data_IF_934296289487
#
_entry.id   IF_934296289487
#
_cell.length_a   1.000
_cell.length_b   1.000
_cell.length_c   1.000
_cell.angle_alpha   90.00
_cell.angle_beta   90.00
_cell.angle_gamma   90.00
#
_symmetry.space_group_name_H-M   'P 1'
#
loop_
_entity.id
_entity.type
_entity.pdbx_description
1 polymer ?
#
# COMPACT_ATOMS: atom_id res chain seq x y z
N UNK A 1 -1.13 -4.94 -24.62
CA UNK A 1 -1.59 -5.77 -23.76
C UNK A 1 -2.17 -4.77 -22.91
N UNK A 2 -2.93 -4.69 -22.36
CA UNK A 2 -3.45 -4.49 -21.14
C UNK A 2 -2.76 -4.91 -20.15
N UNK A 3 -2.15 -4.79 -18.96
CA UNK A 3 -1.51 -5.66 -18.07
C UNK A 3 -2.59 -5.54 -17.23
N UNK A 4 -2.96 -6.85 -16.85
CA UNK A 4 -3.98 -6.78 -15.55
C UNK A 4 -3.43 -6.66 -14.46
N UNK A 5 -3.82 -5.81 -13.61
CA UNK A 5 -2.87 -5.22 -12.37
C UNK A 5 -4.21 -6.15 -11.29
N UNK A 6 -3.76 -6.77 -10.68
CA UNK A 6 -4.65 -7.34 -9.34
C UNK A 6 -5.12 -6.00 -8.12
N UNK A 7 -6.13 -5.81 -7.87
CA UNK A 7 -6.18 -5.07 -6.63
C UNK A 7 -6.99 -5.58 -5.55
N UNK A 8 -7.19 -5.11 -4.27
CA UNK A 8 -7.89 -5.54 -3.26
C UNK A 8 -8.53 -4.61 -2.82
N UNK A 9 -9.88 -4.67 -2.39
CA UNK A 9 -10.88 -3.68 -2.07
C UNK A 9 -10.96 -4.43 -0.50
N UNK A 10 -11.34 -3.88 0.38
CA UNK A 10 -11.98 -4.17 1.39
C UNK A 10 -14.02 -4.15 1.25
N UNK A 11 -14.63 -5.37 1.35
CA UNK A 11 -16.09 -4.93 1.74
C UNK A 11 -16.28 -4.29 2.96
N UNK A 12 -17.75 -3.71 3.76
CA UNK A 12 -18.20 -2.89 4.52
C UNK A 12 -18.10 -4.03 5.92
N UNK A 13 -17.32 -5.31 5.79
CA UNK A 13 -16.90 -6.48 7.21
C UNK A 13 -15.59 -6.79 6.97
N UNK A 14 -14.55 -6.06 6.09
CA UNK A 14 -13.36 -5.78 6.58
C UNK A 14 -12.53 -7.07 5.54
N UNK A 15 -13.26 -7.77 4.86
CA UNK A 15 -12.40 -9.21 3.76
C UNK A 15 -12.44 -8.49 2.62
N UNK A 16 -11.06 -8.51 2.32
CA UNK A 16 -10.34 -8.18 1.23
C UNK A 16 -10.39 -9.31 -0.05
N UNK A 17 -11.22 -8.85 -1.06
CA UNK A 17 -11.47 -9.29 -2.39
C UNK A 17 -10.60 -8.90 -3.23
N UNK A 18 -9.83 -9.55 -3.68
CA UNK A 18 -9.01 -9.32 -5.19
C UNK A 18 -9.79 -8.98 -6.24
N UNK A 19 -9.83 -8.63 -6.74
CA UNK A 19 -10.60 -8.09 -8.43
C UNK A 19 -9.26 -8.41 -9.29
N UNK A 20 -9.29 -8.20 -10.62
CA UNK A 20 -8.54 -7.74 -11.74
C UNK A 20 -9.44 -6.82 -12.92
N UNK A 21 -8.37 -5.40 -12.45
CA UNK A 21 -8.97 -4.33 -13.39
C UNK A 21 -8.60 -4.23 -14.56
N UNK A 22 -9.70 -3.97 -15.61
CA UNK A 22 -8.48 -3.18 -16.42
C UNK A 22 -8.30 -1.96 -16.46
N UNK A 23 -7.70 -1.73 -15.77
CA UNK A 23 -7.10 0.20 -14.87
C UNK A 23 -6.82 -0.26 -14.20
N UNK A 24 -6.00 1.10 -14.15
CA UNK A 24 -4.96 1.49 -13.06
C UNK A 24 -5.36 1.12 -11.45
N UNK A 25 -4.67 0.26 -10.42
CA UNK A 25 -5.48 -0.08 -8.93
C UNK A 25 -5.09 1.75 -8.57
N UNK A 26 -6.36 2.01 -8.16
CA UNK A 26 -5.90 3.43 -7.31
C UNK A 26 -6.31 2.91 -5.87
N UNK A 27 -5.52 3.10 -4.95
CA UNK A 27 -5.56 3.55 -3.69
C UNK A 27 -5.23 5.09 -3.13
N UNK A 28 -6.61 5.59 -2.22
CA UNK A 28 -6.34 6.87 -1.58
C UNK A 28 -4.87 6.83 -0.17
N UNK A 29 -4.86 7.77 -0.27
CA UNK A 29 -4.00 7.71 0.95
C UNK A 29 -4.40 7.46 2.31
N UNK A 30 -5.80 8.01 2.41
CA UNK A 30 -6.43 7.01 3.81
C UNK A 30 -6.27 5.81 3.63
N UNK A 31 -6.57 4.99 2.47
CA UNK A 31 -6.88 3.22 2.77
C UNK A 31 -5.64 3.09 2.93
N UNK A 32 -4.72 3.54 1.92
CA UNK A 32 -3.32 3.00 2.46
C UNK A 32 -2.79 3.18 3.62
N UNK A 33 -3.33 4.41 4.09
CA UNK A 33 -2.52 4.13 5.47
C UNK A 33 -2.91 3.28 6.74
N UNK A 34 -4.71 2.85 6.36
CA UNK A 34 -4.94 1.94 7.63
C UNK A 34 -4.54 0.61 7.40
N UNK A 35 -4.58 0.61 5.88
CA UNK A 35 -3.74 -1.19 5.40
C UNK A 35 -2.79 -1.07 6.59
N UNK A 36 -1.79 -0.03 6.34
CA UNK A 36 -0.42 -0.31 6.50
C UNK A 36 -0.18 -0.58 8.07
N UNK A 37 -1.71 0.34 8.73
CA UNK A 37 -1.68 0.12 10.74
C UNK A 37 -2.44 -1.11 10.46
N UNK A 38 -3.16 -1.67 10.16
CA UNK A 38 -3.74 -2.93 9.83
C UNK A 38 -2.78 -4.29 10.29
N UNK A 39 -1.72 -3.79 9.14
CA UNK A 39 -0.67 -5.18 8.52
C UNK A 39 0.55 -5.26 10.15
N UNK A 40 0.89 -3.84 10.51
CA UNK A 40 2.24 -3.28 10.82
C UNK A 40 1.62 -3.05 12.77
N UNK A 41 0.24 -3.03 12.77
CA UNK A 41 0.30 -2.73 14.37
C UNK A 41 0.29 -1.17 14.86
N UNK A 42 0.12 -1.10 16.22
CA UNK A 42 0.31 -0.02 16.90
C UNK A 42 1.67 0.66 16.61
N UNK A 43 2.91 -0.50 16.55
CA UNK A 43 4.27 -0.25 16.54
C UNK A 43 4.79 0.32 15.72
N UNK A 44 3.84 1.22 14.33
CA UNK A 44 4.31 2.15 13.39
C UNK A 44 4.39 3.22 13.73
N UNK A 45 5.85 4.17 13.71
CA UNK A 45 5.74 5.26 13.77
C UNK A 45 5.00 5.51 12.56
N UNK A 46 4.34 7.12 12.76
CA UNK A 46 3.51 7.92 12.20
C UNK A 46 4.59 8.84 10.64
N UNK A 47 5.70 8.73 11.24
CA UNK A 47 6.44 9.66 10.22
C UNK A 47 7.33 8.67 8.89
N UNK A 48 7.27 6.77 9.62
CA UNK A 48 7.03 6.34 8.38
C UNK A 48 6.11 5.85 7.91
N UNK A 49 4.59 5.90 8.12
CA UNK A 49 3.69 6.03 7.16
C UNK A 49 3.36 7.25 6.22
N UNK A 50 3.58 8.22 6.78
CA UNK A 50 3.99 9.71 5.96
C UNK A 50 4.84 9.13 4.67
N UNK A 51 6.20 8.90 5.26
CA UNK A 51 7.28 8.59 3.83
C UNK A 51 6.55 7.58 2.92
N UNK A 52 5.94 6.24 3.47
CA UNK A 52 4.75 5.66 2.30
C UNK A 52 4.19 6.84 1.19
N UNK A 53 3.50 6.95 2.08
CA UNK A 53 2.17 7.75 1.71
C UNK A 53 2.88 9.10 0.67
N UNK A 54 4.31 9.77 1.02
CA UNK A 54 4.83 10.35 0.04
C UNK A 54 5.43 9.97 -1.04
N UNK A 55 5.97 8.87 -0.67
CA UNK A 55 6.14 7.66 -1.77
C UNK A 55 5.10 7.52 -2.65
N UNK A 56 3.88 7.20 -2.49
CA UNK A 56 3.26 5.99 -2.95
C UNK A 56 2.67 7.63 -4.10
N UNK A 57 2.10 8.94 -3.43
CA UNK A 57 2.31 10.26 -4.33
C UNK A 57 3.25 10.68 -5.12
N UNK A 58 4.36 9.95 -4.84
CA UNK A 58 5.17 10.84 -6.31
C UNK A 58 5.30 9.97 -7.21
N UNK A 59 4.68 10.90 -8.68
CA UNK A 59 5.32 10.44 -9.96
C UNK A 59 6.33 10.10 -10.26
N UNK A 60 7.70 10.49 -9.57
CA UNK A 60 9.23 10.09 -10.07
C UNK A 60 9.31 8.79 -9.93
N UNK A 61 8.49 7.99 -9.19
CA UNK A 61 8.96 6.99 -8.02
C UNK A 61 8.69 5.54 -9.36
N UNK A 62 9.54 4.97 -9.27
CA UNK A 62 9.31 3.81 -10.31
C UNK A 62 8.28 2.88 -9.18
N UNK A 63 7.19 2.16 -9.60
CA UNK A 63 6.84 0.70 -9.34
C UNK A 63 7.78 0.30 -8.02
N UNK A 64 8.98 -0.18 -8.64
CA UNK A 64 9.67 -1.14 -8.06
C UNK A 64 10.48 -0.42 -7.10
N UNK A 65 10.85 0.75 -7.15
CA UNK A 65 11.43 1.98 -5.78
C UNK A 65 10.22 1.68 -4.85
N UNK A 66 9.03 1.74 -4.89
CA UNK A 66 7.85 1.79 -4.45
C UNK A 66 8.03 0.14 -3.42
N UNK A 67 7.53 -0.93 -4.16
CA UNK A 67 8.01 -2.18 -3.59
C UNK A 67 9.33 -2.52 -2.80
N UNK A 68 10.35 -2.09 -3.16
CA UNK A 68 11.58 -1.99 -2.33
C UNK A 68 11.36 -0.84 -1.08
N UNK A 69 10.69 0.36 -0.96
CA UNK A 69 10.25 0.84 -0.03
C UNK A 69 9.91 0.34 1.58
N UNK A 70 8.40 -0.59 0.56
CA UNK A 70 7.54 -1.31 1.55
C UNK A 70 8.13 -2.52 2.19
N UNK A 71 9.16 -3.14 1.31
CA UNK A 71 9.56 -4.61 1.71
C UNK A 71 10.86 -3.98 2.87
N UNK A 72 11.63 -2.57 3.11
CA UNK A 72 12.32 -2.30 3.92
C UNK A 72 11.65 -2.22 4.82
N UNK A 73 10.53 -1.13 5.23
CA UNK A 73 9.52 -0.81 5.86
C UNK A 73 9.00 -2.04 6.57
N UNK A 74 8.21 -3.00 5.87
CA UNK A 74 7.76 -4.09 6.71
C UNK A 74 9.04 -5.18 7.45
N UNK A 75 10.09 -5.05 6.91
CA UNK A 75 11.20 -5.69 7.44
C UNK A 75 11.91 -5.19 8.87
N UNK A 76 11.81 -4.07 8.98
CA UNK A 76 12.18 -2.91 9.99
C UNK A 76 11.20 -3.01 11.02
N UNK A 77 9.49 -2.77 10.96
CA UNK A 77 8.85 -3.03 12.01
C UNK A 77 8.40 -4.71 12.14
N UNK A 78 8.88 -6.01 11.40
CA UNK A 78 8.59 -6.86 12.32
C UNK A 78 9.73 -7.45 13.24
N UNK A 79 10.09 -7.60 13.99
CA UNK A 79 10.83 -7.28 14.98
C UNK A 79 9.93 -7.06 16.18
#
# INVERSE_FOLDING_TARGET
MTKEIPYYSLDEEGNSTCMTSNGDAYIDDGDLKDLLLELLGDDVSPEEIQKILEAASDENLSEEDFDNLIDEFILKNKN
#
